data_IF_545101104953
#
_entry.id   IF_545101104953
#
_cell.length_a   1.000
_cell.length_b   1.000
_cell.length_c   1.000
_cell.angle_alpha   90.00
_cell.angle_beta   90.00
_cell.angle_gamma   90.00
#
_symmetry.space_group_name_H-M   'P 1'
#
loop_
_entity.id
_entity.type
_entity.pdbx_description
1 polymer ?
#
# COMPACT_ATOMS: atom_id res chain seq x y z
N UNK A 1 11.10 23.25 17.95
CA UNK A 1 11.52 22.09 17.32
C UNK A 1 10.16 21.57 17.77
N UNK A 2 9.72 21.23 16.98
CA UNK A 2 8.08 19.79 17.09
C UNK A 2 8.61 18.74 16.85
N UNK A 3 8.20 18.21 18.08
CA UNK A 3 8.47 16.78 18.66
C UNK A 3 7.68 15.39 17.41
N UNK A 4 8.56 14.39 17.04
CA UNK A 4 8.45 13.40 16.17
C UNK A 4 6.56 13.00 16.65
N UNK A 5 5.79 12.74 15.83
CA UNK A 5 4.61 12.24 16.19
C UNK A 5 4.90 10.49 16.39
N UNK A 6 4.61 9.76 17.69
CA UNK A 6 5.78 8.72 17.87
C UNK A 6 4.81 7.42 17.37
N UNK A 7 3.44 7.55 16.54
CA UNK A 7 2.94 6.49 15.79
C UNK A 7 3.55 6.56 14.24
N UNK A 8 3.66 8.34 13.37
CA UNK A 8 4.45 8.14 12.17
C UNK A 8 6.24 8.14 11.43
N UNK A 9 6.47 6.64 12.03
CA UNK A 9 7.90 6.77 12.14
C UNK A 9 8.56 7.13 10.54
N UNK A 10 9.37 7.50 10.09
CA UNK A 10 9.96 7.43 8.97
C UNK A 10 11.86 7.78 9.60
N UNK A 11 12.08 9.01 9.92
CA UNK A 11 13.62 8.95 9.62
C UNK A 11 13.66 9.45 11.92
N UNK A 12 14.61 9.71 12.05
CA UNK A 12 15.34 9.74 13.50
C UNK A 12 14.31 11.21 14.16
N UNK A 13 14.41 12.05 12.87
CA UNK A 13 14.10 13.51 13.18
C UNK A 13 12.77 13.66 12.45
N UNK A 14 12.30 12.68 11.08
CA UNK A 14 11.41 13.65 10.83
C UNK A 14 10.05 12.34 10.73
N UNK A 15 8.80 12.26 11.09
CA UNK A 15 7.90 11.73 10.75
C UNK A 15 6.86 11.75 9.56
N UNK A 16 6.69 10.45 8.84
CA UNK A 16 6.12 11.17 7.70
C UNK A 16 4.60 9.43 7.82
N UNK A 17 3.64 9.66 7.29
CA UNK A 17 3.10 7.97 6.62
C UNK A 17 2.76 8.12 4.99
N UNK A 18 2.38 7.05 4.92
CA UNK A 18 1.98 6.68 3.61
C UNK A 18 0.57 6.13 3.50
N UNK A 19 -0.26 6.37 2.36
CA UNK A 19 -1.36 6.16 1.88
C UNK A 19 -0.91 5.42 0.37
N UNK A 20 -1.77 3.74 0.79
CA UNK A 20 -1.81 2.99 0.26
C UNK A 20 -3.28 3.36 -0.26
N UNK A 21 -3.61 3.10 -1.81
CA UNK A 21 -5.02 3.07 -2.16
C UNK A 21 -5.62 2.11 -3.62
N UNK A 22 -6.26 1.65 -3.56
CA UNK A 22 -6.73 1.05 -4.56
C UNK A 22 -8.11 1.81 -5.00
N UNK A 23 -7.92 2.00 -6.47
CA UNK A 23 -8.98 2.93 -7.15
C UNK A 23 -10.24 1.80 -7.98
N UNK A 24 -10.86 2.03 -7.69
CA UNK A 24 -11.97 1.42 -9.12
C UNK A 24 -12.41 2.47 -9.99
N UNK A 25 -11.70 2.50 -11.16
CA UNK A 25 -11.07 2.86 -12.58
C UNK A 25 -12.50 3.40 -13.40
N UNK A 26 -13.95 2.83 -12.41
CA UNK A 26 -15.01 3.21 -13.27
C UNK A 26 -15.33 4.31 -12.84
N UNK A 27 -15.12 4.56 -11.32
CA UNK A 27 -15.78 5.61 -10.61
C UNK A 27 -14.97 6.16 -10.15
N UNK A 28 -13.33 6.44 -9.90
CA UNK A 28 -12.42 6.98 -9.55
C UNK A 28 -12.51 7.31 -7.81
N UNK A 29 -13.25 6.19 -7.53
CA UNK A 29 -13.82 5.88 -5.75
C UNK A 29 -13.35 4.83 -5.33
N UNK A 30 -12.05 4.78 -4.46
CA UNK A 30 -11.24 4.42 -3.40
C UNK A 30 -11.73 3.22 -2.50
N UNK A 31 -11.45 1.95 -3.25
CA UNK A 31 -11.88 0.75 -2.93
C UNK A 31 -11.38 0.11 -1.61
N UNK A 32 -10.50 0.67 -1.45
CA UNK A 32 -9.07 0.18 -0.49
C UNK A 32 -8.53 1.61 0.11
N UNK A 33 -8.13 1.41 1.42
CA UNK A 33 -7.25 2.48 1.82
C UNK A 33 -6.52 1.90 3.02
N UNK A 34 -5.09 1.91 2.77
CA UNK A 34 -4.33 1.68 4.04
C UNK A 34 -3.57 2.53 4.54
N UNK A 35 -2.90 3.23 5.60
CA UNK A 35 -2.33 3.90 6.05
C UNK A 35 -0.84 3.35 7.08
N UNK A 36 -0.20 3.62 6.67
CA UNK A 36 1.16 2.66 6.64
C UNK A 36 2.64 3.61 7.59
N UNK A 37 3.36 3.30 8.53
CA UNK A 37 4.18 4.42 8.62
C UNK A 37 4.95 4.67 7.15
N UNK A 38 5.92 5.64 7.08
CA UNK A 38 6.33 6.22 5.66
C UNK A 38 7.75 5.36 5.42
N UNK A 39 8.28 4.18 6.38
CA UNK A 39 9.41 3.50 6.62
C UNK A 39 8.95 1.92 6.37
N UNK A 40 7.90 1.69 5.86
CA UNK A 40 7.41 0.33 5.40
C UNK A 40 7.91 0.06 4.35
N UNK A 41 7.94 -0.57 3.37
CA UNK A 41 8.47 -1.19 2.17
C UNK A 41 6.78 -0.83 1.06
N UNK A 42 6.79 -0.52 0.31
CA UNK A 42 5.51 -0.25 -0.53
C UNK A 42 5.15 -1.90 -1.10
N UNK A 43 5.95 -2.58 -1.61
CA UNK A 43 5.77 -3.94 -1.60
C UNK A 43 5.04 -4.87 -0.63
N UNK A 44 4.63 -4.50 0.40
CA UNK A 44 3.99 -5.22 1.79
C UNK A 44 2.77 -4.87 1.46
N UNK A 45 2.14 -4.14 0.64
CA UNK A 45 1.03 -3.90 0.92
C UNK A 45 0.02 -5.17 0.01
N UNK A 46 0.81 -5.29 -0.70
CA UNK A 46 0.49 -6.70 -1.47
C UNK A 46 -0.04 -7.81 -0.43
N UNK A 47 -0.14 -8.10 0.45
CA UNK A 47 -0.12 -8.57 1.45
C UNK A 47 -1.89 -8.65 2.18
N UNK A 48 -2.06 -7.49 1.97
CA UNK A 48 -3.38 -6.76 2.46
C UNK A 48 -4.44 -5.97 1.39
N UNK A 49 -3.85 -6.11 0.44
CA UNK A 49 -5.01 -5.30 -1.14
C UNK A 49 -5.89 -6.67 -0.90
N UNK A 50 -7.53 -6.31 -1.28
CA UNK A 50 -8.33 -7.40 -1.36
C UNK A 50 -8.03 -7.59 -3.05
N UNK A 51 -8.02 -8.82 -2.91
CA UNK A 51 -8.27 -9.36 -4.70
C UNK A 51 -9.46 -9.65 -5.25
N UNK A 52 -9.95 -8.93 -6.15
CA UNK A 52 -11.64 -9.02 -6.31
C UNK A 52 -10.78 -10.32 -8.31
N UNK A 53 -11.80 -11.08 -8.01
CA UNK A 53 -11.90 -11.98 -9.13
C UNK A 53 -12.34 -11.71 -10.65
N UNK A 54 -11.83 -11.65 -11.45
CA UNK A 54 -11.52 -10.95 -12.82
C UNK A 54 -11.16 -9.51 -13.02
N UNK A 55 -10.95 -8.84 -12.18
CA UNK A 55 -10.15 -7.47 -12.28
C UNK A 55 -8.87 -7.36 -12.54
N UNK A 56 -8.89 -6.33 -13.39
CA UNK A 56 -7.30 -6.18 -13.66
C UNK A 56 -6.45 -4.76 -12.84
N UNK A 57 -5.29 -5.18 -12.52
CA UNK A 57 -4.88 -4.22 -11.46
C UNK A 57 -3.70 -3.19 -12.46
N UNK A 58 -3.52 -2.59 -12.34
CA UNK A 58 -2.71 -1.11 -12.90
C UNK A 58 -1.88 -0.84 -11.46
N UNK A 59 -0.52 -1.31 -11.65
CA UNK A 59 0.74 -0.76 -10.40
C UNK A 59 1.84 -0.58 -10.68
N UNK A 60 2.62 0.47 -10.20
CA UNK A 60 3.56 0.63 -10.41
C UNK A 60 4.75 -0.47 -10.42
N UNK A 61 5.95 -0.67 -11.33
CA UNK A 61 7.18 -1.86 -11.13
C UNK A 61 7.43 -2.11 -9.95
N UNK A 62 7.86 -0.71 -9.37
CA UNK A 62 8.50 -0.81 -8.32
C UNK A 62 7.81 -1.43 -6.81
N UNK A 63 6.30 -1.84 -7.18
CA UNK A 63 5.61 -2.55 -6.08
C UNK A 63 5.69 -3.98 -6.73
N UNK A 64 5.99 -4.33 -7.76
CA UNK A 64 5.60 -5.77 -8.60
C UNK A 64 6.37 -6.60 -7.28
N UNK A 65 5.81 -7.73 -7.11
CA UNK A 65 6.49 -9.21 -6.73
C UNK A 65 5.55 -10.21 -6.89
N UNK A 66 6.20 -10.97 -7.70
CA UNK A 66 5.15 -11.85 -8.92
C UNK A 66 5.15 -13.28 -7.66
N UNK A 67 6.04 -13.45 -6.90
CA UNK A 67 5.59 -14.68 -5.62
C UNK A 67 4.21 -14.41 -4.73
N UNK A 68 4.21 -12.89 -4.25
CA UNK A 68 3.32 -12.70 -3.51
C UNK A 68 2.20 -12.34 -4.38
N UNK A 69 2.60 -12.40 -5.33
CA UNK A 69 0.91 -11.47 -6.16
C UNK A 69 0.39 -13.11 -6.59
N UNK A 70 1.66 -14.33 -7.03
CA UNK A 70 0.57 -15.45 -7.57
C UNK A 70 0.34 -16.16 -5.48
N UNK A 71 1.02 -16.11 -4.64
CA UNK A 71 0.46 -16.47 -3.45
C UNK A 71 -1.23 -15.77 -2.93
N UNK A 72 -1.12 -14.27 -3.58
CA UNK A 72 -2.47 -13.75 -2.88
C UNK A 72 -3.87 -14.02 -3.68
N UNK A 73 -3.13 -14.48 -5.20
CA UNK A 73 -4.35 -14.38 -5.98
C UNK A 73 -5.10 -16.11 -5.87
N UNK A 74 -3.90 -16.93 -5.56
CA UNK A 74 -4.42 -18.29 -5.42
C UNK A 74 -4.57 -18.83 -4.52
N UNK A 75 -5.20 -18.07 -2.75
CA UNK A 75 -5.56 -18.13 -1.66
C UNK A 75 -6.56 -19.10 -2.18
#
# INVERSE_FOLDING_TARGET
MLKPVPWAKFRKTKGAVKMHTVLDLRGSIPIYIDITNANVHDVNILDTIPIEAGSYYIMDKGNTDFNRLYSNIHK
#
